data_IF_566910786078
#
_entry.id   IF_566910786078
#
_cell.length_a   1.000
_cell.length_b   1.000
_cell.length_c   1.000
_cell.angle_alpha   90.00
_cell.angle_beta   90.00
_cell.angle_gamma   90.00
#
_symmetry.space_group_name_H-M   'P 1'
#
loop_
_entity.id
_entity.type
_entity.pdbx_description
1 polymer ?
#
# COMPACT_ATOMS: atom_id res chain seq x y z
N UNK A 1 7.10 19.39 13.66
CA UNK A 1 7.43 18.98 12.68
C UNK A 1 6.50 17.55 13.19
N UNK A 2 5.70 17.14 12.87
CA UNK A 2 5.24 15.58 12.89
C UNK A 2 5.73 14.36 12.74
N UNK A 3 5.80 13.44 13.40
CA UNK A 3 7.05 12.44 13.08
C UNK A 3 6.45 11.43 11.95
N UNK A 4 7.72 11.31 11.28
CA UNK A 4 7.27 10.54 10.00
C UNK A 4 6.12 9.22 9.96
N UNK A 5 5.47 9.47 8.79
CA UNK A 5 4.79 7.26 8.57
C UNK A 5 5.36 7.03 8.30
N UNK A 6 5.32 5.55 9.09
CA UNK A 6 5.95 4.67 9.12
C UNK A 6 5.37 3.35 8.13
N UNK A 7 5.39 3.39 6.88
CA UNK A 7 5.10 2.97 5.32
C UNK A 7 5.97 1.63 5.05
N UNK A 8 4.79 0.59 4.51
CA UNK A 8 5.54 -0.68 4.77
C UNK A 8 5.38 -1.21 2.73
N UNK A 9 6.48 -0.83 2.00
CA UNK A 9 6.37 -1.51 0.36
C UNK A 9 7.78 -2.55 0.42
N UNK A 10 7.65 -3.02 -0.74
CA UNK A 10 8.81 -3.87 -1.19
C UNK A 10 10.48 -3.32 -1.44
N UNK A 11 10.97 -3.61 -0.57
CA UNK A 11 11.96 -2.52 -1.03
C UNK A 11 13.56 -3.52 -1.60
N UNK A 12 13.50 -4.54 -1.67
CA UNK A 12 14.54 -5.56 -2.26
C UNK A 12 15.06 -5.08 -3.72
N UNK A 13 14.10 -5.19 -4.52
CA UNK A 13 14.04 -3.94 -5.92
C UNK A 13 13.68 -3.01 -6.30
N UNK A 14 14.48 -1.86 -6.73
CA UNK A 14 13.77 -0.57 -7.07
C UNK A 14 12.45 -1.03 -7.93
N UNK A 15 11.18 -0.44 -7.62
CA UNK A 15 10.39 -0.27 -8.80
C UNK A 15 9.71 0.67 -8.92
N UNK A 16 8.43 0.93 -9.84
CA UNK A 16 7.83 2.85 -9.84
C UNK A 16 6.66 2.51 -8.81
N UNK A 17 6.03 0.82 -8.73
CA UNK A 17 4.82 1.18 -7.65
C UNK A 17 5.30 1.49 -6.54
N UNK A 18 6.36 1.23 -5.76
CA UNK A 18 7.00 1.54 -4.41
C UNK A 18 7.44 2.80 -4.12
N UNK A 19 8.25 3.38 -4.90
CA UNK A 19 8.42 4.81 -5.17
C UNK A 19 7.16 5.63 -5.38
N UNK A 20 6.26 5.41 -6.34
CA UNK A 20 5.01 5.72 -6.30
C UNK A 20 4.19 5.56 -4.76
N UNK A 21 4.08 4.52 -4.41
CA UNK A 21 3.11 4.59 -2.65
C UNK A 21 4.12 5.56 -2.04
N UNK A 22 5.27 5.87 -1.88
CA UNK A 22 6.03 6.58 -0.93
C UNK A 22 5.24 8.03 -0.83
N UNK A 23 5.43 8.59 -2.35
CA UNK A 23 5.13 9.55 -2.97
C UNK A 23 3.49 10.20 -2.91
N UNK A 24 3.12 9.07 -2.81
CA UNK A 24 1.05 9.49 -2.65
C UNK A 24 1.11 9.77 -1.14
N UNK A 25 1.69 8.51 0.16
CA UNK A 25 1.94 9.11 1.07
C UNK A 25 1.72 9.99 1.85
N UNK A 26 3.10 10.45 1.14
CA UNK A 26 4.04 11.66 1.51
C UNK A 26 2.64 13.47 1.32
N UNK A 27 2.36 13.14 -0.04
CA UNK A 27 1.76 13.64 -0.34
C UNK A 27 -0.03 14.22 0.19
N UNK A 28 -0.30 13.30 0.32
CA UNK A 28 -1.89 12.94 1.18
C UNK A 28 -1.80 13.01 2.12
N UNK A 29 -0.62 12.71 3.27
CA UNK A 29 -0.65 12.76 4.29
C UNK A 29 -0.09 13.93 5.19
N UNK A 30 0.70 15.00 3.85
CA UNK A 30 1.27 16.02 4.45
C UNK A 30 2.58 15.65 5.41
N UNK A 31 2.87 14.22 5.69
CA UNK A 31 3.59 14.01 6.79
C UNK A 31 4.92 13.15 5.79
N UNK A 32 6.41 13.28 6.53
CA UNK A 32 7.47 12.55 5.77
C UNK A 32 6.57 11.23 5.97
N UNK A 33 7.78 10.29 4.84
CA UNK A 33 7.44 8.82 5.28
C UNK A 33 9.07 8.00 5.87
N UNK A 34 9.06 7.42 6.19
CA UNK A 34 9.91 6.40 6.33
C UNK A 34 9.86 4.89 6.23
N UNK A 35 10.56 4.27 5.52
CA UNK A 35 9.81 2.57 5.58
C UNK A 35 10.11 1.83 6.80
N UNK A 36 8.99 0.95 6.71
CA UNK A 36 9.21 0.22 7.98
C UNK A 36 8.92 -1.35 7.57
N UNK A 37 9.37 -2.03 7.86
CA UNK A 37 9.39 -3.82 8.05
C UNK A 37 9.41 -4.86 9.07
N UNK A 38 9.00 -3.78 10.44
CA UNK A 38 9.00 -4.84 11.56
C UNK A 38 7.36 -4.20 12.21
N UNK A 39 7.69 -4.64 13.34
CA UNK A 39 6.31 -4.28 13.88
C UNK A 39 5.83 -2.96 14.24
N UNK A 40 6.99 -1.82 14.01
CA UNK A 40 6.79 -0.30 13.70
C UNK A 40 5.69 -0.25 12.13
N UNK A 41 5.32 -0.67 11.10
CA UNK A 41 4.84 -0.77 10.19
C UNK A 41 3.13 0.10 10.89
N UNK A 42 3.02 1.20 9.99
CA UNK A 42 1.45 2.04 10.72
C UNK A 42 0.85 1.78 8.99
N UNK A 43 1.22 1.84 8.18
CA UNK A 43 0.46 1.84 6.95
C UNK A 43 1.01 0.93 5.72
N UNK A 44 0.15 0.32 4.90
CA UNK A 44 0.49 -0.38 3.52
C UNK A 44 -0.54 0.03 2.49
N UNK A 45 0.16 0.82 1.30
CA UNK A 45 -0.72 1.54 0.27
C UNK A 45 0.14 0.80 -1.03
N UNK A 46 -0.92 1.44 -2.24
CA UNK A 46 -0.44 0.66 -3.63
C UNK A 46 0.27 -0.65 -3.37
N UNK A 47 -0.14 -0.62 -5.30
CA UNK A 47 0.73 -2.33 -5.18
C UNK A 47 -0.17 -3.51 -5.15
N UNK A 48 0.55 -4.83 -4.69
CA UNK A 48 0.55 -5.97 -4.52
C UNK A 48 1.15 -6.41 -3.54
N UNK A 49 1.34 -6.16 -2.04
CA UNK A 49 2.11 -6.17 -1.39
C UNK A 49 1.68 -6.72 -0.42
N UNK A 50 0.27 -7.30 -0.32
CA UNK A 50 -0.42 -7.80 1.08
C UNK A 50 0.37 -8.86 1.45
N UNK A 51 1.00 -10.24 0.70
CA UNK A 51 1.35 -11.54 0.71
C UNK A 51 2.71 -11.12 1.91
N UNK A 52 3.56 -10.13 1.46
CA UNK A 52 4.77 -9.56 2.79
C UNK A 52 4.00 -8.85 4.13
N UNK A 53 2.89 -8.35 3.87
CA UNK A 53 2.19 -8.29 5.29
C UNK A 53 1.40 -9.39 6.09
N UNK A 54 1.27 -10.23 5.04
CA UNK A 54 0.50 -11.89 5.85
C UNK A 54 1.77 -12.38 6.75
N UNK A 55 3.15 -12.71 5.47
CA UNK A 55 3.78 -13.20 6.26
C UNK A 55 4.64 -12.43 7.60
N UNK A 56 4.72 -11.17 8.32
CA UNK A 56 4.45 -10.61 9.11
C UNK A 56 3.58 -10.67 10.16
N UNK A 57 2.29 -10.84 10.23
CA UNK A 57 1.43 -10.68 10.87
C UNK A 57 0.54 -11.50 11.13
N UNK A 58 0.86 -12.99 10.79
CA UNK A 58 0.20 -14.55 10.68
C UNK A 58 0.11 -14.71 12.05
N UNK A 59 1.08 -14.57 12.40
CA UNK A 59 1.17 -15.23 14.59
C UNK A 59 0.62 -13.86 15.71
N UNK A 60 0.26 -12.48 15.00
CA UNK A 60 -0.23 -11.82 15.87
C UNK A 60 0.09 -10.07 14.93
N UNK A 61 -0.24 -8.91 15.98
CA UNK A 61 0.15 -8.01 15.92
C UNK A 61 0.66 -7.40 17.26
N UNK A 62 1.93 -6.67 17.16
CA UNK A 62 1.58 -5.96 18.26
C UNK A 62 0.68 -5.12 19.02
N UNK A 63 0.63 -5.21 20.53
CA UNK A 63 -0.62 -4.79 20.87
C UNK A 63 -1.03 -3.21 20.30
N UNK A 64 -2.14 -3.28 20.77
CA UNK A 64 -2.93 -1.39 20.36
C UNK A 64 -2.08 -1.45 18.81
N UNK A 65 -1.35 -1.55 17.95
CA UNK A 65 -0.71 -1.70 16.92
C UNK A 65 -1.15 -2.46 15.68
N UNK A 66 -2.25 -2.23 15.18
CA UNK A 66 -2.61 -3.02 13.91
C UNK A 66 -1.98 -2.15 12.75
N UNK A 67 -1.65 -2.86 11.84
CA UNK A 67 -1.06 -1.80 10.63
C UNK A 67 -2.27 -1.57 9.93
N UNK A 68 -2.46 -0.51 9.13
CA UNK A 68 -3.39 0.10 7.80
C UNK A 68 -3.43 -0.30 6.82
N UNK A 69 -4.35 -0.85 6.09
CA UNK A 69 -3.68 -1.12 4.47
C UNK A 69 -5.15 -0.17 3.75
N UNK A 70 -4.49 0.59 2.91
CA UNK A 70 -4.90 2.00 2.09
C UNK A 70 -4.60 0.90 0.38
N UNK A 71 -5.78 0.04 0.33
CA UNK A 71 -5.93 0.16 -1.33
C UNK A 71 -4.92 -0.81 -1.95
N UNK A 72 -4.06 -1.41 -1.19
CA UNK A 72 -2.88 -2.65 -1.43
C UNK A 72 -3.36 -3.88 -2.29
N UNK A 73 -2.84 -4.71 -2.70
CA UNK A 73 -3.39 -6.08 -3.36
C UNK A 73 -2.57 -7.26 -3.06
N UNK A 74 -3.18 -8.39 -3.45
CA UNK A 74 -2.35 -9.54 -3.53
C UNK A 74 -2.24 -9.80 -4.90
N UNK A 75 -0.47 -10.55 -5.21
CA UNK A 75 -0.15 -10.85 -6.22
C UNK A 75 -1.03 -12.06 -6.64
N UNK A 76 -0.76 -13.12 -5.51
CA UNK A 76 -1.29 -14.26 -5.64
C UNK A 76 -2.00 -14.61 -4.11
N UNK A 77 -3.26 -15.74 -4.32
CA UNK A 77 -3.48 -16.00 -2.66
C UNK A 77 -2.67 -16.60 -2.01
N UNK A 78 -3.53 -15.88 -0.89
CA UNK A 78 -2.84 -15.97 0.37
C UNK A 78 -3.56 -17.22 1.63
N UNK A 79 -3.42 -17.30 2.50
CA UNK A 79 -4.28 -17.63 3.91
C UNK A 79 -4.40 -16.36 4.38
N UNK A 80 -5.49 -16.33 4.70
CA UNK A 80 -6.44 -15.23 5.49
C UNK A 80 -6.37 -14.72 7.07
N UNK A 81 -4.77 -15.67 7.40
CA UNK A 81 -5.06 -15.86 8.95
C UNK A 81 -4.29 -14.55 9.77
N UNK A 82 -3.72 -13.74 8.64
CA UNK A 82 -3.40 -12.34 9.18
C UNK A 82 -4.74 -11.07 8.97
N UNK A 83 -5.74 -11.48 8.86
CA UNK A 83 -6.33 -10.62 8.11
C UNK A 83 -7.39 -9.75 9.65
N UNK A 84 -7.48 -10.32 10.49
CA UNK A 84 -7.31 -10.31 12.41
C UNK A 84 -6.95 -9.13 12.98
N UNK A 85 -5.58 -9.39 12.43
CA UNK A 85 -4.22 -8.83 12.71
C UNK A 85 -3.96 -7.27 12.34
N UNK A 86 -4.87 -6.88 11.37
CA UNK A 86 -4.77 -5.80 10.08
C UNK A 86 -5.70 -5.03 10.01
N UNK A 87 -5.64 -3.96 9.76
CA UNK A 87 -6.82 -2.98 9.80
C UNK A 87 -7.07 -2.77 8.54
N UNK A 88 -8.07 -2.95 7.44
CA UNK A 88 -8.39 -3.10 5.99
C UNK A 88 -9.07 -1.56 6.47
N UNK A 89 -8.85 -0.45 5.42
CA UNK A 89 -9.83 0.82 4.93
C UNK A 89 -11.10 0.49 3.80
N UNK A 90 -9.99 0.11 2.38
CA UNK A 90 -9.92 -0.29 1.42
C UNK A 90 -9.19 -1.14 1.10
N UNK A 91 -9.54 -1.95 -0.35
CA UNK A 91 -8.18 -3.07 -0.66
C UNK A 91 -8.46 -2.52 -2.20
N UNK A 92 -7.19 -2.96 -3.02
CA UNK A 92 -7.30 -2.44 -4.73
C UNK A 92 -8.47 -2.76 -5.07
N UNK A 93 -9.28 -3.97 -4.62
CA UNK A 93 -10.08 -4.39 -6.22
C UNK A 93 -11.06 -5.68 -5.24
N UNK A 94 -12.15 -6.22 -6.13
CA UNK A 94 -12.94 -7.36 -5.54
C UNK A 94 -12.22 -8.41 -5.49
N UNK A 95 -11.06 -8.72 -6.53
CA UNK A 95 -10.81 -10.31 -6.10
C UNK A 95 -9.86 -10.19 -4.99
N UNK A 96 -8.68 -9.04 -4.79
CA UNK A 96 -8.39 -9.08 -3.32
C UNK A 96 -9.38 -9.55 -1.84
N UNK A 97 -10.44 -8.40 -1.87
CA UNK A 97 -11.53 -8.58 -0.77
C UNK A 97 -12.25 -10.22 -1.10
N UNK A 98 -12.41 -10.77 -2.10
CA UNK A 98 -13.11 -12.43 -2.07
C UNK A 98 -11.70 -13.22 -1.08
N UNK A 99 -10.25 -12.89 -1.74
CA UNK A 99 -9.41 -13.89 -1.45
C UNK A 99 -8.92 -13.72 -0.10
N UNK A 100 -9.26 -12.49 1.20
CA UNK A 100 -9.16 -12.42 2.12
C UNK A 100 -10.27 -12.69 3.10
N UNK A 101 -11.75 -12.82 2.59
CA UNK A 101 -12.67 -13.23 3.04
C UNK A 101 -13.76 -11.41 3.76
N UNK A 102 -12.99 -10.41 2.83
CA UNK A 102 -13.42 -8.97 3.34
C UNK A 102 -14.69 -8.87 2.49
N UNK A 103 -15.96 -8.47 3.80
CA UNK A 103 -16.86 -7.51 3.40
C UNK A 103 -16.35 -5.86 2.81
N UNK A 104 -16.17 -6.44 1.07
CA UNK A 104 -16.26 -4.36 1.02
C UNK A 104 -16.76 -4.46 -0.13
N UNK A 105 -17.48 -2.82 0.03
CA UNK A 105 -18.19 -2.30 -1.30
C UNK A 105 -17.63 -1.70 -2.42
N UNK A 106 -16.47 -0.83 -1.50
CA UNK A 106 -15.10 -0.01 -1.92
C UNK A 106 -14.21 -0.12 -2.30
N UNK A 107 -13.36 -0.35 -3.45
CA UNK A 107 -11.96 -0.36 -3.86
C UNK A 107 -11.53 0.62 -3.96
N UNK A 108 -9.84 0.61 -4.38
CA UNK A 108 -9.25 1.70 -5.14
C UNK A 108 -8.04 1.14 -5.02
N UNK A 109 -6.83 2.19 -5.73
CA UNK A 109 -5.56 2.15 -5.57
C UNK A 109 -5.08 3.62 -5.61
N UNK A 110 -4.17 4.06 -4.62
CA UNK A 110 -3.87 5.29 -4.33
C UNK A 110 -3.00 5.52 -4.91
N UNK A 111 -2.86 4.86 -5.79
CA UNK A 111 -1.80 5.14 -6.80
C UNK A 111 -2.48 5.99 -8.01
N UNK A 112 -3.80 6.24 -8.29
CA UNK A 112 -4.41 6.84 -9.03
C UNK A 112 -4.09 8.30 -9.00
N UNK A 113 -3.82 8.59 -7.43
CA UNK A 113 -3.46 9.89 -6.95
C UNK A 113 -2.16 11.09 -8.00
N UNK A 114 -1.35 9.88 -8.41
CA UNK A 114 -0.60 10.36 -9.46
C UNK A 114 -0.48 11.52 -9.92
N UNK A 115 -1.36 11.86 -10.81
CA UNK A 115 -1.60 12.78 -11.54
C UNK A 115 -1.61 14.23 -10.32
N UNK A 116 -2.32 14.38 -9.15
CA UNK A 116 -2.31 15.05 -8.33
C UNK A 116 -0.73 15.36 -7.65
N UNK A 117 -0.34 13.81 -6.90
CA UNK A 117 1.29 14.02 -6.70
C UNK A 117 2.16 14.38 -7.66
N UNK A 118 2.31 14.48 -8.93
CA UNK A 118 3.30 15.30 -9.50
C UNK A 118 2.69 16.35 -10.51
N UNK A 119 1.81 16.73 -10.69
CA UNK A 119 1.04 17.75 -11.38
C UNK A 119 0.85 17.62 -12.92
N UNK A 120 0.55 18.66 -13.84
CA UNK A 120 1.16 18.57 -14.87
C UNK A 120 2.51 18.29 -15.32
N UNK A 121 2.65 17.29 -16.28
CA UNK A 121 4.35 16.67 -16.60
C UNK A 121 4.28 18.00 -18.42
N UNK A 122 3.09 18.41 -18.46
CA UNK A 122 3.02 19.45 -19.88
C UNK A 122 2.52 18.74 -21.42
N UNK A 123 2.91 18.83 -22.33
CA UNK A 123 2.10 18.39 -23.47
C UNK A 123 2.73 17.31 -23.75
N UNK A 124 2.01 16.27 -24.00
CA UNK A 124 2.78 14.78 -24.40
C UNK A 124 2.90 14.90 -25.98
N UNK A 125 4.02 14.43 -26.50
CA UNK A 125 4.19 14.17 -27.72
C UNK A 125 4.39 12.99 -28.42
N UNK A 126 4.71 11.90 -27.35
CA UNK A 126 4.41 10.50 -27.29
C UNK A 126 2.98 9.85 -27.27
N UNK A 127 2.89 8.48 -27.93
CA UNK A 127 2.05 7.88 -27.65
C UNK A 127 1.92 6.38 -26.88
N UNK A 128 3.04 6.67 -26.56
CA UNK A 128 3.25 5.17 -26.11
C UNK A 128 4.08 5.51 -24.82
N UNK A 129 4.23 5.30 -23.72
CA UNK A 129 4.88 5.40 -22.49
C UNK A 129 5.53 4.15 -21.79
N UNK A 130 6.56 4.00 -21.31
CA UNK A 130 7.10 2.65 -21.72
C UNK A 130 7.59 2.70 -20.22
N UNK A 131 7.49 2.49 -18.63
CA UNK A 131 8.33 1.92 -17.54
C UNK A 131 8.88 0.91 -16.96
N UNK A 132 9.84 1.06 -17.21
CA UNK A 132 11.20 -0.29 -17.33
C UNK A 132 11.12 -0.83 -15.88
#
# INVERSE_FOLDING_TARGET
MTAPLKLYWWKDQPNFGDDLSRDVVRAVSGRDVDWASGDDVELVAVGSVLQGLRNRYKDGAPEGRKPRVWGSGLMFPVPNDFVKHVRFHIVRGPITATLLGLDHDRFGDPGILAREVYGDQGPREDVIGVVP
#
